data_IF_134621896236
#
_entry.id   IF_134621896236
#
_cell.length_a   1.000
_cell.length_b   1.000
_cell.length_c   1.000
_cell.angle_alpha   90.00
_cell.angle_beta   90.00
_cell.angle_gamma   90.00
#
_symmetry.space_group_name_H-M   'P 1'
#
loop_
_entity.id
_entity.type
_entity.pdbx_description
1 polymer ?
#
# COMPACT_ATOMS: atom_id res chain seq x y z
N UNK A 1 -2.79 26.77 15.63
CA UNK A 1 -0.76 25.79 16.13
C UNK A 1 -0.23 25.14 16.04
N UNK A 2 0.25 26.08 14.49
CA UNK A 2 1.30 25.57 13.09
C UNK A 2 2.12 26.18 12.48
N UNK A 3 2.66 27.27 13.17
CA UNK A 3 3.70 28.27 12.39
C UNK A 3 4.76 27.64 12.12
N UNK A 4 4.75 27.07 13.62
CA UNK A 4 6.74 26.40 13.68
C UNK A 4 6.61 24.92 13.12
N UNK A 5 5.63 24.08 13.25
CA UNK A 5 5.70 23.42 11.94
C UNK A 5 6.02 23.44 10.49
N UNK A 6 5.23 24.65 9.53
CA UNK A 6 5.48 25.10 8.79
C UNK A 6 6.57 25.34 8.46
N UNK A 7 7.40 26.23 9.37
CA UNK A 7 8.68 26.42 9.18
C UNK A 7 9.86 25.49 9.31
N UNK A 8 9.66 24.36 9.84
CA UNK A 8 10.71 23.48 9.95
C UNK A 8 10.19 22.67 8.59
N UNK A 9 9.53 22.65 7.81
CA UNK A 9 9.20 21.45 6.78
C UNK A 9 10.14 22.60 5.55
N UNK A 10 9.68 23.81 5.71
CA UNK A 10 10.58 24.60 4.89
C UNK A 10 11.61 24.59 5.20
N UNK A 11 12.55 24.38 5.92
CA UNK A 11 13.55 24.20 5.96
C UNK A 11 14.30 23.12 6.04
N UNK A 12 13.37 21.79 6.24
CA UNK A 12 14.12 20.33 5.26
C UNK A 12 14.07 20.38 3.63
N UNK A 13 12.85 21.04 3.61
CA UNK A 13 13.05 21.10 1.54
C UNK A 13 13.88 21.51 1.47
N UNK A 14 14.21 22.95 2.23
CA UNK A 14 15.32 23.87 1.24
C UNK A 14 17.10 23.37 1.47
N UNK A 15 17.16 22.49 3.31
CA UNK A 15 18.54 22.28 3.25
C UNK A 15 18.28 20.32 2.10
N UNK A 16 17.67 19.90 2.15
CA UNK A 16 17.19 18.41 1.01
C UNK A 16 17.53 19.15 -0.55
N UNK A 17 17.18 19.93 -0.94
CA UNK A 17 17.11 20.40 -2.18
C UNK A 17 18.83 20.87 -2.02
N UNK A 18 19.23 21.70 -1.27
CA UNK A 18 20.84 22.23 -1.58
C UNK A 18 21.60 20.55 -1.37
N UNK A 19 21.64 20.12 -0.68
CA UNK A 19 21.97 18.90 -0.86
C UNK A 19 21.85 17.37 -2.11
N UNK A 20 20.98 17.50 -2.98
CA UNK A 20 20.39 17.09 -3.95
C UNK A 20 21.20 17.77 -4.96
N UNK A 21 21.23 18.95 -4.61
CA UNK A 21 21.62 19.39 -5.91
C UNK A 21 23.29 19.71 -5.77
N UNK A 22 24.18 19.48 -4.54
CA UNK A 22 25.53 19.62 -4.52
C UNK A 22 26.03 18.00 -4.56
N UNK A 23 25.16 17.01 -4.80
CA UNK A 23 25.22 15.41 -4.58
C UNK A 23 25.48 14.78 -3.23
N UNK A 24 25.44 15.89 -2.50
CA UNK A 24 25.46 15.13 -1.15
C UNK A 24 24.72 14.11 -0.67
N UNK A 25 24.85 13.51 -1.30
CA UNK A 25 24.21 12.20 -0.74
C UNK A 25 23.89 11.83 0.69
N UNK A 26 25.15 11.67 1.68
CA UNK A 26 25.13 11.08 2.83
C UNK A 26 24.15 12.24 3.67
N UNK A 27 24.16 13.81 3.76
CA UNK A 27 24.11 14.81 4.07
C UNK A 27 22.14 14.61 3.83
N UNK A 28 22.14 14.62 2.59
CA UNK A 28 20.12 14.18 2.35
C UNK A 28 19.86 12.71 3.04
N UNK A 29 20.24 11.85 3.09
CA UNK A 29 19.86 10.89 4.09
C UNK A 29 20.09 11.22 5.42
N UNK A 30 20.99 12.06 6.36
CA UNK A 30 21.24 12.16 7.80
C UNK A 30 19.52 13.23 7.86
N UNK A 31 19.12 14.78 6.48
CA UNK A 31 18.20 15.47 7.06
C UNK A 31 17.17 14.77 7.20
N UNK A 32 16.52 13.71 5.93
CA UNK A 32 15.62 12.74 5.73
C UNK A 32 15.06 12.12 6.87
N UNK A 33 16.45 11.43 7.34
CA UNK A 33 15.76 10.69 8.45
C UNK A 33 16.05 11.15 9.61
N UNK A 34 16.44 12.16 10.23
CA UNK A 34 16.36 13.19 11.02
C UNK A 34 14.52 13.60 10.88
N UNK A 35 14.10 13.79 9.99
CA UNK A 35 13.06 14.34 9.87
C UNK A 35 12.04 13.59 9.76
N UNK A 36 11.90 12.53 9.33
CA UNK A 36 11.27 10.97 8.80
C UNK A 36 10.79 10.70 10.77
N UNK A 37 11.89 10.05 11.50
CA UNK A 37 11.09 10.37 13.07
C UNK A 37 10.55 10.71 13.57
N UNK A 38 9.95 12.43 13.70
CA UNK A 38 9.02 12.67 14.03
C UNK A 38 8.05 13.28 12.88
N UNK A 39 8.43 12.85 11.68
CA UNK A 39 7.11 13.13 10.76
C UNK A 39 5.90 12.54 11.07
N UNK A 40 4.97 13.58 11.01
CA UNK A 40 3.33 12.75 11.05
C UNK A 40 2.57 11.99 9.78
N UNK A 41 1.44 11.15 10.21
CA UNK A 41 1.18 11.22 8.96
C UNK A 41 0.35 11.59 8.36
N UNK A 42 1.15 12.04 6.96
CA UNK A 42 0.54 12.49 5.44
C UNK A 42 1.78 13.45 5.29
N UNK A 43 2.59 13.74 6.27
CA UNK A 43 3.77 15.17 5.72
C UNK A 43 4.63 14.49 4.48
N UNK A 44 5.21 13.19 4.80
CA UNK A 44 5.42 12.49 3.57
C UNK A 44 5.54 13.18 2.13
N UNK A 45 3.77 12.75 1.30
CA UNK A 45 3.43 12.99 0.52
C UNK A 45 3.52 14.61 0.35
N UNK A 46 3.32 15.21 1.65
CA UNK A 46 3.33 17.13 1.38
C UNK A 46 4.11 17.59 1.15
N UNK A 47 5.25 16.93 1.55
CA UNK A 47 7.06 17.31 1.40
C UNK A 47 7.68 17.31 0.10
N UNK A 48 7.01 16.15 -0.75
CA UNK A 48 7.22 15.79 -1.75
C UNK A 48 6.14 16.60 -2.96
N UNK A 49 5.05 17.29 -2.70
CA UNK A 49 4.25 17.96 -2.98
C UNK A 49 4.95 19.08 -3.25
N UNK A 50 5.47 19.57 -2.33
CA UNK A 50 6.36 21.02 -2.07
C UNK A 50 7.66 21.46 -2.25
N UNK A 51 8.52 20.03 -3.04
CA UNK A 51 9.32 20.17 -3.31
C UNK A 51 9.55 20.22 -4.59
N UNK A 52 10.44 21.46 -5.44
CA UNK A 52 10.33 21.56 -6.68
C UNK A 52 10.50 20.20 -7.46
N UNK A 53 10.36 20.54 -8.25
CA UNK A 53 9.72 19.71 -9.40
C UNK A 53 11.02 18.60 -10.03
N UNK A 54 12.34 19.54 -10.32
CA UNK A 54 13.88 19.35 -10.56
C UNK A 54 14.20 18.36 -9.54
N UNK A 55 13.57 18.19 -8.33
CA UNK A 55 14.50 17.45 -7.12
C UNK A 55 13.62 16.13 -6.22
N UNK A 56 12.45 16.70 -7.19
CA UNK A 56 11.14 15.78 -5.91
C UNK A 56 11.50 13.96 -6.86
N UNK A 57 12.28 14.07 -8.06
CA UNK A 57 11.70 12.49 -8.15
C UNK A 57 13.49 12.16 -7.28
N UNK A 58 14.38 12.61 -6.89
CA UNK A 58 15.17 12.13 -6.24
C UNK A 58 15.01 12.32 -4.98
N UNK A 59 14.05 13.20 -4.27
CA UNK A 59 13.49 12.98 -2.96
C UNK A 59 12.41 12.05 -2.66
N UNK A 60 11.37 11.28 -3.51
CA UNK A 60 10.99 10.34 -3.86
C UNK A 60 11.70 9.20 -3.59
N UNK A 61 12.63 8.96 -3.75
CA UNK A 61 13.47 7.71 -4.53
C UNK A 61 13.88 7.27 -2.69
N UNK A 62 15.33 8.90 -2.61
CA UNK A 62 15.49 8.48 -0.83
C UNK A 62 14.30 8.02 0.29
N UNK A 63 13.21 9.04 0.15
CA UNK A 63 12.47 8.67 1.18
C UNK A 63 11.80 7.08 0.87
N UNK A 64 11.70 6.74 -0.15
CA UNK A 64 10.94 5.40 -0.39
C UNK A 64 11.80 4.24 -0.22
N UNK A 65 13.22 4.68 -0.21
CA UNK A 65 14.28 3.93 0.53
C UNK A 65 14.56 3.79 2.30
N UNK A 66 14.48 5.09 2.51
CA UNK A 66 14.05 4.96 4.19
C UNK A 66 13.21 4.67 4.59
N UNK A 67 11.86 4.87 4.32
CA UNK A 67 10.55 4.25 4.44
C UNK A 67 10.78 2.86 4.54
N UNK A 68 10.76 2.24 3.53
CA UNK A 68 10.92 0.60 3.45
C UNK A 68 12.41 0.16 3.64
N UNK A 69 13.54 0.71 4.38
CA UNK A 69 14.55 0.92 4.97
C UNK A 69 15.37 -0.14 4.05
N UNK A 70 16.24 0.50 3.21
CA UNK A 70 16.80 -0.28 1.84
C UNK A 70 17.98 -1.08 2.60
N UNK A 71 18.19 -2.65 1.85
CA UNK A 71 17.42 -3.05 1.29
C UNK A 71 16.00 -2.95 1.39
N UNK A 72 14.75 -2.85 0.66
CA UNK A 72 13.22 -2.81 0.68
C UNK A 72 12.88 -3.85 1.89
N UNK A 73 12.89 -3.84 3.47
CA UNK A 73 12.46 -4.53 4.50
C UNK A 73 10.90 -4.63 4.74
N UNK A 74 10.23 -3.43 4.24
CA UNK A 74 8.50 -3.50 4.59
C UNK A 74 8.27 -2.96 3.39
N UNK A 75 7.42 -4.29 2.75
CA UNK A 75 6.81 -4.08 1.24
C UNK A 75 5.32 -4.57 1.30
N UNK A 76 4.79 -3.92 0.68
CA UNK A 76 3.16 -4.37 0.54
C UNK A 76 2.78 -5.01 -1.28
N UNK A 77 2.18 -5.39 -1.14
CA UNK A 77 0.97 -6.13 -2.18
C UNK A 77 -0.27 -5.29 -2.17
N UNK A 78 -0.59 -4.29 -3.06
CA UNK A 78 -1.62 -3.71 -3.62
C UNK A 78 -2.80 -4.19 -3.81
N UNK A 79 -3.74 -4.37 -3.43
CA UNK A 79 -5.14 -5.54 -3.94
C UNK A 79 -6.13 -5.22 -4.07
N UNK A 80 -6.93 -5.70 -5.30
CA UNK A 80 -8.43 -4.94 -5.31
C UNK A 80 -9.09 -6.16 -4.77
N UNK A 81 -10.01 -6.34 -4.04
CA UNK A 81 -10.89 -7.17 -3.51
C UNK A 81 -12.56 -6.74 -3.52
N UNK A 82 -13.26 -7.67 -4.05
CA UNK A 82 -14.77 -7.74 -4.00
C UNK A 82 -15.10 -8.97 -3.34
N UNK A 83 -16.06 -9.04 -2.31
CA UNK A 83 -16.76 -9.75 -1.65
C UNK A 83 -18.05 -9.64 -1.24
N UNK A 84 -18.80 -10.74 -2.33
CA UNK A 84 -20.49 -10.97 -1.99
C UNK A 84 -20.41 -12.17 -0.75
N UNK A 85 -21.32 -11.77 0.09
CA UNK A 85 -22.05 -13.02 0.96
C UNK A 85 -22.06 -14.23 0.42
N UNK A 86 -21.93 -15.38 1.05
CA UNK A 86 -22.17 -16.87 1.07
C UNK A 86 -23.66 -16.72 0.61
N UNK A 87 -24.68 -16.37 -0.47
CA UNK A 87 -26.29 -16.57 -0.38
C UNK A 87 -26.78 -18.22 0.70
N UNK A 88 -25.76 -19.37 0.23
CA UNK A 88 -26.23 -20.56 1.24
C UNK A 88 -26.06 -21.05 2.57
N UNK A 89 -24.85 -19.71 3.17
CA UNK A 89 -24.50 -19.79 4.35
C UNK A 89 -25.87 -19.54 5.04
N UNK A 90 -26.56 -20.25 5.50
CA UNK A 90 -28.15 -20.27 6.10
C UNK A 90 -27.18 -19.86 8.00
N UNK A 91 -26.24 -20.11 8.64
CA UNK A 91 -25.89 -19.87 9.60
C UNK A 91 -25.63 -17.83 10.42
N UNK A 92 -25.64 -17.17 9.44
CA UNK A 92 -25.47 -15.93 9.87
C UNK A 92 -26.29 -14.64 9.53
N UNK A 93 -26.83 -14.00 10.17
CA UNK A 93 -26.40 -12.77 9.99
C UNK A 93 -25.59 -11.53 9.91
N UNK A 94 -25.01 -11.72 8.55
CA UNK A 94 -23.98 -11.13 7.90
C UNK A 94 -24.32 -9.22 8.35
N UNK A 95 -22.78 -9.01 8.72
CA UNK A 95 -22.42 -7.47 9.17
C UNK A 95 -22.98 -7.20 7.61
N UNK A 96 -23.23 -5.10 7.87
CA UNK A 96 -22.72 -4.98 6.72
C UNK A 96 -21.34 -5.05 5.90
N UNK A 97 -20.06 -5.34 6.72
CA UNK A 97 -18.68 -5.64 5.39
C UNK A 97 -18.06 -6.79 6.17
N UNK A 98 -17.44 -7.46 5.55
CA UNK A 98 -16.08 -8.45 5.78
C UNK A 98 -14.97 -7.97 6.31
N UNK A 99 -14.57 -8.00 7.37
CA UNK A 99 -13.66 -8.20 8.10
C UNK A 99 -12.59 -9.19 7.64
N UNK A 100 -10.89 -8.43 7.48
CA UNK A 100 -10.06 -9.39 6.46
C UNK A 100 -9.61 -9.84 7.45
N UNK A 101 -9.16 -11.87 6.58
CA UNK A 101 -8.48 -12.23 8.20
C UNK A 101 -7.06 -12.21 8.38
N UNK A 102 -6.73 -12.51 9.46
CA UNK A 102 -5.13 -13.03 9.72
C UNK A 102 -5.19 -14.54 9.76
N UNK A 103 -3.57 -14.74 9.29
CA UNK A 103 -3.28 -16.24 9.37
C UNK A 103 -3.46 -17.13 10.12
N UNK A 104 -4.27 -18.15 10.50
CA UNK A 104 -4.28 -18.85 11.70
C UNK A 104 -3.53 -19.47 11.94
N UNK A 105 -3.22 -20.47 12.98
CA UNK A 105 -2.11 -21.11 13.41
C UNK A 105 -1.52 -22.36 12.38
N UNK A 106 -2.64 -22.60 11.98
CA UNK A 106 -2.01 -23.81 10.67
C UNK A 106 -2.11 -22.76 9.22
N UNK A 107 -2.21 -21.58 8.82
CA UNK A 107 -1.99 -21.37 7.63
C UNK A 107 -1.02 -20.96 7.29
N UNK A 108 -0.02 -20.29 8.29
CA UNK A 108 1.25 -19.99 8.42
C UNK A 108 1.73 -18.72 7.26
N UNK A 109 2.79 -18.42 7.06
CA UNK A 109 3.43 -17.54 6.53
C UNK A 109 3.41 -17.90 5.12
N UNK A 110 3.27 -16.99 4.00
CA UNK A 110 3.11 -16.95 2.50
C UNK A 110 4.26 -17.73 2.17
N UNK A 111 5.47 -17.92 2.92
CA UNK A 111 6.64 -17.98 2.11
C UNK A 111 7.85 -17.88 3.16
N UNK A 112 8.96 -18.42 2.76
CA UNK A 112 10.17 -18.36 3.97
C UNK A 112 10.65 -17.03 3.79
N UNK A 113 10.70 -15.91 3.08
CA UNK A 113 10.97 -14.32 2.60
C UNK A 113 10.23 -13.57 3.02
N UNK A 114 9.08 -13.83 3.21
CA UNK A 114 7.99 -13.13 3.41
C UNK A 114 7.09 -13.01 4.80
N UNK A 115 7.06 -12.21 5.66
CA UNK A 115 6.30 -12.12 6.70
C UNK A 115 4.95 -11.48 7.09
N UNK A 116 4.29 -12.04 6.79
CA UNK A 116 2.21 -11.25 6.47
C UNK A 116 2.30 -10.18 8.07
N UNK A 117 2.30 -9.01 8.05
CA UNK A 117 2.44 -8.04 8.96
C UNK A 117 0.52 -7.79 9.08
N UNK A 118 0.03 -7.75 7.85
CA UNK A 118 -1.55 -7.50 8.45
C UNK A 118 -1.91 -6.40 7.33
N UNK A 119 -3.10 -5.41 7.08
CA UNK A 119 -3.91 -4.68 6.32
C UNK A 119 -3.24 -3.36 6.32
N UNK A 120 -3.37 -3.07 5.49
CA UNK A 120 -3.46 -1.48 5.44
C UNK A 120 -4.86 -1.07 4.69
N UNK A 121 -5.70 -0.03 4.73
CA UNK A 121 -6.52 0.99 4.05
C UNK A 121 -5.75 1.42 2.75
N UNK A 122 -6.40 1.13 1.92
CA UNK A 122 -5.40 2.16 0.64
C UNK A 122 -5.25 3.62 1.12
N UNK A 123 -6.25 4.21 1.64
CA UNK A 123 -6.18 5.77 2.47
C UNK A 123 -5.07 6.11 3.35
N UNK A 124 -4.32 5.24 3.70
CA UNK A 124 -3.71 4.93 5.20
C UNK A 124 -2.51 6.22 4.56
N UNK A 125 -2.24 7.25 5.31
CA UNK A 125 -0.97 8.07 4.61
C UNK A 125 0.61 7.49 5.49
N UNK A 126 1.77 7.85 5.17
CA UNK A 126 2.65 7.64 5.53
C UNK A 126 3.25 8.50 6.45
N UNK A 127 4.28 8.13 7.26
CA UNK A 127 4.66 6.91 7.39
C UNK A 127 3.57 5.94 8.19
N UNK A 128 3.87 4.95 8.17
CA UNK A 128 3.24 3.52 8.87
C UNK A 128 4.39 3.77 10.22
N UNK A 129 3.35 3.64 11.24
CA UNK A 129 4.36 3.72 12.67
C UNK A 129 4.50 2.62 12.72
N UNK A 130 6.21 2.34 13.21
CA UNK A 130 7.07 0.82 13.85
C UNK A 130 7.24 0.94 15.09
N UNK A 131 7.07 -0.21 15.93
CA UNK A 131 6.55 -1.75 15.08
C UNK A 131 5.06 -2.05 14.56
N UNK A 132 4.72 -1.98 13.81
CA UNK A 132 3.66 -2.32 13.00
C UNK A 132 2.58 -2.61 14.15
N UNK A 133 1.36 -2.51 14.11
CA UNK A 133 0.56 -2.96 15.04
C UNK A 133 -1.07 -2.95 14.55
N UNK A 134 -1.30 -3.99 13.62
CA UNK A 134 -2.44 -4.35 12.66
C UNK A 134 -3.54 -3.82 13.73
N UNK A 135 -3.79 -3.86 14.70
CA UNK A 135 -5.16 -3.52 15.46
C UNK A 135 -5.29 -2.06 14.66
N UNK A 136 -4.29 -0.99 14.91
CA UNK A 136 -4.54 0.21 14.43
C UNK A 136 -5.48 0.55 13.46
N UNK A 137 -5.28 -0.58 12.19
CA UNK A 137 -5.29 -0.32 10.62
C UNK A 137 -7.00 -1.27 10.43
N UNK A 138 -7.50 -1.67 11.56
CA UNK A 138 -9.00 -2.48 11.27
C UNK A 138 -10.08 -1.89 9.92
N UNK A 139 -9.56 -2.75 9.17
CA UNK A 139 -10.26 -2.66 8.08
C UNK A 139 -11.22 -3.40 7.49
N UNK A 140 -12.55 -2.48 7.06
CA UNK A 140 -13.73 -3.67 6.65
C UNK A 140 -13.98 -3.41 4.89
N UNK A 141 -14.22 -4.32 4.67
CA UNK A 141 -14.10 -4.33 2.93
C UNK A 141 -15.71 -4.68 2.99
N UNK A 142 -16.86 -3.51 2.32
CA UNK A 142 -18.10 -3.56 1.96
C UNK A 142 -18.74 -4.69 1.26
N UNK A 143 -19.30 -4.97 1.21
CA UNK A 143 -20.15 -6.12 0.47
C UNK A 143 -20.40 -5.91 -0.77
N UNK A 144 -20.11 -6.42 -1.80
CA UNK A 144 -20.50 -6.22 -2.99
C UNK A 144 -19.91 -4.72 -3.95
N UNK A 145 -18.68 -4.69 -2.91
CA UNK A 145 -18.05 -2.83 -3.56
C UNK A 145 -16.61 -3.52 -3.77
N UNK A 146 -16.08 -2.92 -4.61
CA UNK A 146 -14.39 -3.17 -5.23
C UNK A 146 -14.04 -1.69 -4.17
N UNK A 147 -13.02 -2.29 -3.27
CA UNK A 147 -12.01 -2.18 -2.36
C UNK A 147 -10.62 -2.18 -2.51
N UNK A 148 -9.90 -1.13 -1.92
CA UNK A 148 -8.49 -1.46 -2.34
C UNK A 148 -7.33 -1.72 -1.30
N UNK A 149 -7.35 -2.33 -0.94
CA UNK A 149 -5.98 -2.73 0.32
C UNK A 149 -4.44 -2.80 -0.20
N UNK A 150 -3.70 -2.81 1.16
CA UNK A 150 -2.53 -3.31 0.27
C UNK A 150 -1.97 -4.10 1.94
N UNK A 151 -1.89 -5.56 1.35
CA UNK A 151 -1.42 -6.52 1.96
C UNK A 151 -0.55 -6.47 2.56
N UNK A 152 0.64 -6.14 3.72
CA UNK A 152 1.99 -5.72 4.50
C UNK A 152 2.42 -7.21 4.62
N UNK A 153 3.79 -7.28 4.09
CA UNK A 153 4.67 -7.72 4.55
C UNK A 153 6.41 -7.51 4.99
N UNK A 154 6.89 -7.99 5.94
CA UNK A 154 8.41 -8.19 6.11
C UNK A 154 9.02 -8.65 5.40
N UNK A 155 9.86 -8.40 4.71
CA UNK A 155 10.69 -9.22 3.98
C UNK A 155 12.42 -9.81 4.85
N UNK A 156 12.85 -10.82 4.58
CA UNK A 156 13.92 -11.32 4.49
C UNK A 156 15.01 -10.19 4.50
N UNK A 157 15.97 -9.89 5.35
CA UNK A 157 16.73 -8.50 5.49
C UNK A 157 18.15 -9.44 4.14
N UNK A 158 18.01 -10.31 3.76
CA UNK A 158 18.88 -10.78 2.58
C UNK A 158 18.19 -10.86 1.47
N UNK A 159 16.84 -10.23 1.30
CA UNK A 159 16.01 -10.05 -0.07
C UNK A 159 16.37 -8.52 -0.44
N UNK A 160 17.30 -8.42 -1.71
CA UNK A 160 17.24 -7.31 -2.50
C UNK A 160 16.73 -7.00 -3.72
N UNK A 161 16.24 -8.33 -4.09
CA UNK A 161 15.32 -8.42 -5.68
C UNK A 161 13.72 -8.93 -5.69
N UNK A 162 13.40 -8.18 -5.38
CA UNK A 162 11.32 -8.53 -5.11
C UNK A 162 10.87 -9.08 -6.13
N UNK A 163 11.27 -8.80 -7.44
CA UNK A 163 10.91 -10.09 -8.91
C UNK A 163 11.01 -11.39 -8.54
N UNK A 164 11.75 -11.88 -7.42
CA UNK A 164 12.29 -13.09 -7.27
C UNK A 164 11.14 -13.67 -6.45
N UNK A 165 10.57 -12.96 -5.47
CA UNK A 165 9.64 -13.51 -4.85
C UNK A 165 8.09 -14.09 -5.55
N UNK A 166 8.19 -15.37 -5.08
CA UNK A 166 6.67 -15.64 -5.63
C UNK A 166 5.44 -15.89 -4.40
N UNK A 167 4.49 -14.90 -4.67
CA UNK A 167 3.74 -14.65 -3.55
C UNK A 167 2.72 -16.01 -3.64
N UNK A 168 2.33 -17.21 -2.91
CA UNK A 168 1.91 -18.04 -3.69
C UNK A 168 0.34 -18.01 -3.73
N UNK A 169 -0.56 -18.09 -4.87
CA UNK A 169 -2.01 -17.66 -4.71
C UNK A 169 -2.26 -19.26 -4.05
N UNK A 170 -2.50 -19.89 -3.72
CA UNK A 170 -2.97 -20.94 -3.00
C UNK A 170 -2.82 -20.31 -0.80
N UNK A 171 -1.48 -20.11 -0.85
CA UNK A 171 -2.04 -18.88 0.57
C UNK A 171 -3.00 -18.10 0.51
N UNK A 172 -3.17 -17.18 -0.06
CA UNK A 172 -4.51 -16.50 -0.17
C UNK A 172 -5.59 -16.93 -0.26
N UNK A 173 -6.14 -18.87 -0.69
CA UNK A 173 -7.16 -19.22 -0.27
C UNK A 173 -7.45 -20.10 0.59
N UNK A 174 -5.61 -20.19 1.48
CA UNK A 174 -5.97 -20.85 2.89
C UNK A 174 -5.94 -19.52 3.82
N UNK A 175 -5.88 -18.31 3.78
CA UNK A 175 -6.01 -17.39 4.31
C UNK A 175 -7.34 -16.97 4.22
N UNK A 176 -8.14 -17.06 3.40
CA UNK A 176 -9.40 -16.54 3.44
C UNK A 176 -10.51 -18.01 3.83
N UNK A 177 -10.25 -19.04 3.85
CA UNK A 177 -11.16 -20.07 4.06
C UNK A 177 -11.84 -20.43 5.15
N UNK A 178 -11.90 -20.08 6.41
CA UNK A 178 -12.66 -19.26 7.31
C UNK A 178 -13.77 -18.65 6.93
N UNK A 179 -13.82 -17.57 5.67
CA UNK A 179 -14.86 -16.37 5.37
C UNK A 179 -15.95 -17.25 4.86
N UNK A 180 -17.07 -16.99 5.27
CA UNK A 180 -18.36 -17.02 4.28
C UNK A 180 -18.59 -16.59 3.21
N UNK A 181 -18.14 -15.98 2.39
CA UNK A 181 -18.08 -15.07 1.55
C UNK A 181 -17.08 -15.81 -0.04
N UNK A 182 -17.83 -15.47 -1.12
CA UNK A 182 -17.12 -15.50 -2.33
C UNK A 182 -16.38 -14.28 -2.37
N UNK A 183 -15.22 -14.50 -2.30
CA UNK A 183 -14.07 -13.32 -2.70
C UNK A 183 -13.32 -13.62 -3.97
N UNK A 184 -13.42 -11.89 -4.88
CA UNK A 184 -12.70 -12.17 -6.14
C UNK A 184 -11.18 -11.09 -5.40
N UNK A 185 -9.97 -11.59 -5.68
CA UNK A 185 -9.02 -10.54 -5.34
C UNK A 185 -8.06 -10.61 -6.20
N UNK A 186 -7.02 -9.24 -6.61
CA UNK A 186 -5.78 -9.07 -7.25
C UNK A 186 -4.40 -9.17 -6.20
N UNK A 187 -3.40 -9.80 -6.24
CA UNK A 187 -2.39 -10.00 -5.59
C UNK A 187 -1.02 -10.43 -6.25
N UNK A 188 -0.78 -9.03 -7.48
CA UNK A 188 0.04 -9.50 -8.74
C UNK A 188 1.19 -8.96 -8.55
N UNK A 189 1.57 -8.10 -7.08
CA UNK A 189 2.63 -6.87 -7.64
C UNK A 189 3.38 -7.12 -6.00
N UNK A 190 4.55 -7.45 -5.67
CA UNK A 190 5.15 -6.68 -4.43
C UNK A 190 6.45 -5.27 -5.08
N UNK A 191 6.00 -4.50 -4.09
CA UNK A 191 6.43 -3.11 -4.02
C UNK A 191 6.76 -2.75 -2.69
N UNK A 192 7.71 -1.46 -2.68
CA UNK A 192 8.36 -0.85 -1.36
C UNK A 192 6.82 -0.52 -0.74
N UNK A 193 6.45 -0.49 0.44
CA UNK A 193 5.67 0.04 0.90
C UNK A 193 4.83 1.25 0.62
N UNK A 194 5.39 1.98 0.54
CA UNK A 194 5.08 3.66 -0.38
C UNK A 194 4.17 3.71 -1.65
N UNK A 195 5.36 2.73 -2.30
CA UNK A 195 4.48 1.94 -3.43
C UNK A 195 3.46 1.39 -3.78
N UNK A 196 3.31 0.52 -2.74
CA UNK A 196 1.96 -0.66 -2.52
C UNK A 196 0.85 0.33 -2.36
N UNK A 197 1.02 1.23 -1.47
CA UNK A 197 -0.15 2.27 -0.40
C UNK A 197 -0.65 3.76 -2.04
N UNK A 198 0.60 3.93 -2.69
CA UNK A 198 0.52 4.49 -3.91
C UNK A 198 -0.89 4.23 -4.81
N UNK A 199 -0.28 2.78 -5.14
CA UNK A 199 -0.90 1.98 -6.07
C UNK A 199 -2.29 1.45 -5.29
N UNK A 200 -2.45 1.39 -4.60
CA UNK A 200 -3.93 0.66 -3.89
C UNK A 200 -4.89 2.02 -3.63
N UNK A 201 -4.51 3.31 -3.83
CA UNK A 201 -4.55 4.59 -4.08
C UNK A 201 -5.71 4.56 -5.73
N UNK A 202 -4.42 4.23 -6.06
CA UNK A 202 -4.85 4.21 -7.87
C UNK A 202 -5.97 3.76 -8.25
N UNK A 203 -5.54 1.91 -7.57
CA UNK A 203 -6.65 0.78 -7.95
C UNK A 203 -7.62 1.66 -7.48
N UNK A 204 -8.21 2.16 -5.93
CA UNK A 204 -9.32 2.80 -5.62
C UNK A 204 -9.82 4.03 -6.35
N UNK A 205 -9.07 4.61 -6.53
CA UNK A 205 -9.38 5.95 -7.15
C UNK A 205 -10.26 5.53 -8.57
N UNK A 206 -9.44 4.92 -9.52
CA UNK A 206 -10.11 3.95 -10.78
C UNK A 206 -11.37 3.37 -10.84
N UNK A 207 -11.34 2.29 -9.25
CA UNK A 207 -12.67 1.87 -8.73
C UNK A 207 -13.70 2.35 -8.79
N UNK A 208 -13.45 3.54 -8.45
CA UNK A 208 -14.41 4.59 -8.07
C UNK A 208 -14.81 5.49 -8.88
N UNK A 209 -14.53 5.36 -10.20
CA UNK A 209 -14.51 6.76 -11.18
C UNK A 209 -13.96 7.96 -10.43
N UNK A 210 -13.07 8.29 -9.60
CA UNK A 210 -12.72 9.15 -8.81
C UNK A 210 -11.49 9.75 -9.71
N UNK A 211 -11.12 11.04 -9.95
CA UNK A 211 -9.88 11.69 -10.96
C UNK A 211 -8.75 10.88 -10.15
N UNK A 212 -7.85 10.58 -11.00
CA UNK A 212 -6.30 10.32 -10.54
C UNK A 212 -5.65 10.98 -11.03
N UNK A 213 -4.26 10.78 -10.54
CA UNK A 213 -3.47 12.15 -11.39
C UNK A 213 -2.63 11.57 -12.12
N UNK A 214 -1.94 12.43 -13.19
CA UNK A 214 -1.31 11.57 -14.20
C UNK A 214 -0.47 10.88 -13.81
N UNK A 215 0.32 11.00 -13.05
CA UNK A 215 1.88 11.05 -12.10
C UNK A 215 1.57 10.47 -10.59
N UNK A 216 2.50 8.70 -10.35
CA UNK A 216 3.01 9.06 -8.55
C UNK A 216 3.88 10.29 -8.22
N UNK A 217 3.73 10.16 -6.79
CA UNK A 217 4.70 10.41 -6.18
C UNK A 217 6.17 9.23 -5.81
N UNK A 218 5.63 8.46 -6.02
CA UNK A 218 6.45 7.00 -5.52
C UNK A 218 7.14 6.24 -6.62
N UNK A 219 5.38 5.77 -7.34
CA UNK A 219 5.34 4.54 -8.27
C UNK A 219 6.09 5.31 -9.39
N UNK A 220 6.69 3.89 -9.99
CA UNK A 220 7.06 4.29 -11.41
C UNK A 220 6.33 4.66 -12.54
N UNK A 221 6.31 5.01 -13.52
CA UNK A 221 5.22 5.56 -14.76
C UNK A 221 5.13 3.81 -15.41
N UNK A 222 5.48 2.57 -15.09
CA UNK A 222 6.00 1.60 -15.57
C UNK A 222 4.97 0.71 -14.38
N UNK A 223 4.45 0.80 -13.26
CA UNK A 223 3.84 0.15 -12.26
C UNK A 223 2.35 1.27 -12.73
N UNK A 224 3.01 2.17 -12.57
CA UNK A 224 1.29 3.45 -12.32
C UNK A 224 0.55 2.60 -13.91
N UNK A 225 0.89 2.34 -14.80
CA UNK A 225 0.19 1.97 -16.07
C UNK A 225 -0.41 0.32 -15.92
N UNK A 226 0.45 -0.24 -15.24
CA UNK A 226 -0.06 -1.68 -14.83
C UNK A 226 -0.90 -1.54 -13.73
N UNK A 227 -0.82 -0.66 -12.59
CA UNK A 227 -2.21 -1.01 -11.41
C UNK A 227 -3.60 -0.40 -12.18
N UNK A 228 -3.62 0.47 -12.88
CA UNK A 228 -4.45 0.88 -14.17
C UNK A 228 -5.16 0.02 -14.63
N UNK A 229 -4.32 -0.86 -15.60
CA UNK A 229 -4.62 -1.91 -16.35
C UNK A 229 -5.62 -3.11 -15.32
N UNK A 230 -4.81 -3.47 -14.26
CA UNK A 230 -5.30 -4.18 -13.55
C UNK A 230 -6.71 -3.84 -12.85
N UNK A 231 -6.76 -2.67 -12.26
CA UNK A 231 -7.90 -1.98 -11.79
C UNK A 231 -9.16 -2.19 -13.41
N UNK A 232 -8.50 -1.68 -14.12
CA UNK A 232 -9.89 -1.98 -15.36
C UNK A 232 -10.72 -3.33 -15.48
N UNK A 233 -9.31 -4.61 -15.77
CA UNK A 233 -9.74 -5.63 -15.38
C UNK A 233 -10.41 -6.43 -14.57
N UNK A 234 -9.99 -5.87 -12.79
CA UNK A 234 -10.73 -6.42 -11.87
C UNK A 234 -12.23 -5.63 -12.19
N UNK A 235 -12.92 -4.90 -12.44
CA UNK A 235 -13.82 -4.17 -13.05
C UNK A 235 -14.74 -5.10 -13.89
N UNK A 236 -14.00 -5.49 -14.88
CA UNK A 236 -14.62 -6.21 -16.36
C UNK A 236 -14.50 -7.44 -15.51
N UNK A 237 -13.87 -8.15 -14.52
CA UNK A 237 -13.56 -9.55 -14.37
C UNK A 237 -15.18 -9.65 -12.90
N UNK A 238 -15.24 -8.42 -12.38
CA UNK A 238 -16.26 -7.98 -11.27
C UNK A 238 -17.69 -8.33 -11.90
N UNK A 239 -17.60 -7.67 -13.13
CA UNK A 239 -19.14 -7.34 -13.63
C UNK A 239 -19.56 -8.85 -14.30
N UNK A 240 -18.83 -9.39 -14.96
CA UNK A 240 -18.94 -11.22 -15.08
C UNK A 240 -19.57 -11.70 -14.29
N UNK A 241 -18.14 -11.90 -13.13
CA UNK A 241 -18.71 -13.06 -12.62
C UNK A 241 -19.67 -12.64 -10.84
N UNK A 242 -20.40 -11.55 -10.84
CA UNK A 242 -20.99 -11.41 -9.94
C UNK A 242 -22.43 -10.59 -10.29
N UNK A 243 -22.51 -10.29 -11.84
CA UNK A 243 -23.73 -9.97 -12.77
C UNK A 243 -25.15 -10.16 -11.65
N UNK A 244 -25.09 -11.33 -10.74
CA UNK A 244 -26.30 -11.91 -10.35
C UNK A 244 -26.24 -11.00 -8.83
N UNK A 245 -25.53 -10.72 -8.46
CA UNK A 245 -25.16 -10.10 -6.78
C UNK A 245 -25.23 -8.76 -7.05
N UNK A 246 -24.65 -8.06 -8.07
CA UNK A 246 -24.92 -6.92 -8.47
C UNK A 246 -26.42 -5.87 -9.00
N UNK A 247 -27.16 -6.73 -9.30
CA UNK A 247 -28.79 -6.56 -9.35
C UNK A 247 -29.02 -5.50 -10.93
#
# INVERSE_FOLDING_TARGET
MDDWKLSMRDIVISQLESFLKAGDVRKSLEVMRGWLSIAEPGEPEQLLSETSIAFRPRAALLMRDLLSRYPSTIVGTPMLLFAAPDFEDTSTAWGRTLKLPFPEPDVGQPCEDLHFLGWLPAATPLPVAVPFRPEKYSHEVPWMKPTSVVALFRSHPGLFDLDTVELPNHWWGKLFRSVSANIHLTARLLLPYPDALEAARLLQAYTRGEPVPDKGLFLSDSAWNLARDEAALFQESCRHQFKDALG
#
